data_IF_097423432349
#
_entry.id   IF_097423432349
#
_cell.length_a   1.000
_cell.length_b   1.000
_cell.length_c   1.000
_cell.angle_alpha   90.00
_cell.angle_beta   90.00
_cell.angle_gamma   90.00
#
_symmetry.space_group_name_H-M   'P 1'
#
loop_
_entity.id
_entity.type
_entity.pdbx_description
1 polymer ?
#
# COMPACT_ATOMS: atom_id res chain seq x y z
N UNK A 1 28.75 20.67 6.35
CA UNK A 1 28.74 19.73 6.82
C UNK A 1 27.63 18.74 6.68
N UNK A 2 27.77 17.57 5.78
CA UNK A 2 26.86 16.30 5.48
C UNK A 2 26.06 16.10 6.86
N UNK A 3 24.91 16.52 7.19
CA UNK A 3 23.63 16.31 8.41
C UNK A 3 23.94 14.71 8.41
N UNK A 4 24.74 14.00 9.04
CA UNK A 4 24.37 12.52 9.77
C UNK A 4 22.78 12.61 9.51
N UNK A 5 22.62 11.32 8.39
CA UNK A 5 21.30 10.74 8.13
C UNK A 5 21.02 9.86 9.56
N UNK A 6 19.54 10.56 10.23
CA UNK A 6 19.24 9.93 11.63
C UNK A 6 19.13 8.26 11.08
N UNK A 7 19.70 7.69 11.85
CA UNK A 7 19.26 6.16 11.73
C UNK A 7 18.05 5.83 12.27
N UNK A 8 17.50 5.60 11.62
CA UNK A 8 15.73 5.24 11.94
C UNK A 8 15.64 3.58 11.97
N UNK A 9 16.67 2.78 12.01
CA UNK A 9 16.21 1.48 11.94
C UNK A 9 15.32 0.97 12.85
N UNK A 10 16.14 1.26 14.17
CA UNK A 10 15.59 0.60 15.55
C UNK A 10 14.08 0.82 15.36
N UNK A 11 13.68 1.94 15.29
CA UNK A 11 12.25 3.01 15.19
C UNK A 11 11.54 1.92 13.82
N UNK A 12 11.89 1.68 12.89
CA UNK A 12 11.31 1.05 11.53
C UNK A 12 11.32 -0.39 11.96
N UNK A 13 12.39 -1.01 12.67
CA UNK A 13 12.12 -2.35 13.29
C UNK A 13 10.73 -2.84 14.39
N UNK A 14 11.03 -1.45 15.08
CA UNK A 14 9.60 -1.21 16.42
C UNK A 14 7.94 -1.39 15.81
N UNK A 15 7.91 -0.52 14.66
CA UNK A 15 6.70 -0.38 13.88
C UNK A 15 6.61 -0.88 12.90
N UNK A 16 7.74 -2.27 12.69
CA UNK A 16 6.98 -3.88 12.05
C UNK A 16 6.58 -4.61 13.22
N UNK A 17 6.49 -4.63 14.61
CA UNK A 17 5.89 -5.37 15.66
C UNK A 17 5.07 -4.43 16.12
N UNK A 18 4.92 -3.31 15.92
CA UNK A 18 3.19 -2.41 16.41
C UNK A 18 2.20 -2.80 15.52
N UNK A 19 2.23 -3.36 14.69
CA UNK A 19 0.85 -3.94 13.84
C UNK A 19 0.56 -5.28 14.49
N UNK A 20 1.17 -6.03 15.39
CA UNK A 20 0.54 -6.34 16.52
C UNK A 20 0.22 -6.29 18.04
N UNK A 21 0.43 -5.12 18.35
CA UNK A 21 0.30 -4.44 19.55
C UNK A 21 -1.00 -3.90 19.47
N UNK A 22 -1.78 -3.71 20.25
CA UNK A 22 -3.07 -3.66 20.41
C UNK A 22 -3.07 -2.37 21.33
N UNK A 23 -3.39 -1.22 21.26
CA UNK A 23 -3.90 -0.48 21.75
C UNK A 23 -5.15 0.57 21.94
N UNK A 24 -6.32 0.68 23.07
CA UNK A 24 -7.54 0.43 23.38
C UNK A 24 -8.01 -0.25 22.57
N UNK A 25 -8.76 -0.11 20.80
CA UNK A 25 -9.01 -0.93 20.35
C UNK A 25 -8.35 -1.06 18.52
N UNK A 26 -7.08 -0.25 18.31
CA UNK A 26 -6.67 -0.23 17.45
C UNK A 26 -5.00 -0.55 17.56
N UNK A 27 -4.40 -1.34 16.71
CA UNK A 27 -3.00 -1.43 16.50
C UNK A 27 -2.10 -0.31 16.74
N UNK A 28 -0.76 -0.29 17.42
CA UNK A 28 0.07 0.51 17.68
C UNK A 28 0.16 1.56 16.45
N UNK A 29 0.87 0.55 15.31
CA UNK A 29 0.76 1.37 13.85
C UNK A 29 -0.18 1.64 13.12
N UNK A 30 -1.46 1.86 13.34
CA UNK A 30 -2.66 2.20 12.96
C UNK A 30 -2.11 4.16 13.79
N UNK A 31 -2.01 4.09 15.02
CA UNK A 31 -1.80 5.42 15.44
C UNK A 31 -0.59 6.30 15.44
N UNK A 32 0.59 5.54 14.76
CA UNK A 32 1.86 6.25 14.21
C UNK A 32 1.48 6.74 12.84
N UNK A 33 0.80 5.24 12.03
CA UNK A 33 0.23 6.30 10.54
C UNK A 33 -0.34 7.26 10.48
N UNK A 34 -1.61 7.40 11.40
CA UNK A 34 -2.25 8.93 11.75
C UNK A 34 -1.34 9.88 11.96
N UNK A 35 -0.37 9.71 13.25
CA UNK A 35 -0.18 10.54 13.73
C UNK A 35 1.39 10.99 12.87
N UNK A 36 1.99 10.07 11.91
CA UNK A 36 2.64 10.41 10.50
C UNK A 36 1.84 11.53 9.42
N UNK A 37 0.66 10.97 9.27
CA UNK A 37 -0.22 11.71 8.60
C UNK A 37 -0.80 12.92 8.64
N UNK A 38 -0.65 13.20 9.87
CA UNK A 38 -1.18 14.59 10.02
C UNK A 38 -0.18 15.68 10.83
N UNK A 39 1.21 15.24 10.51
CA UNK A 39 2.08 15.92 10.24
C UNK A 39 1.87 16.85 9.01
N UNK A 40 2.41 18.45 9.40
CA UNK A 40 2.11 19.23 8.16
C UNK A 40 2.85 19.18 6.59
N UNK A 41 2.65 19.10 5.90
CA UNK A 41 3.42 18.93 4.44
C UNK A 41 4.65 19.71 4.48
N UNK A 42 5.70 18.34 4.39
CA UNK A 42 7.36 18.74 4.89
C UNK A 42 7.84 17.69 4.16
N UNK A 43 9.47 17.62 3.64
CA UNK A 43 10.40 17.17 2.88
C UNK A 43 10.81 15.65 4.18
N UNK A 44 11.01 17.06 5.49
CA UNK A 44 11.20 15.98 6.41
C UNK A 44 10.37 14.76 6.70
N UNK A 45 9.12 15.36 7.37
CA UNK A 45 8.39 13.89 7.25
C UNK A 45 7.92 12.91 6.03
N UNK A 46 8.28 13.46 4.86
CA UNK A 46 7.95 12.64 3.93
C UNK A 46 9.25 11.49 3.86
N UNK A 47 10.61 11.96 4.69
CA UNK A 47 11.18 11.22 4.29
C UNK A 47 11.01 10.09 5.34
N UNK A 48 11.45 10.75 6.71
CA UNK A 48 10.51 10.11 7.62
C UNK A 48 10.03 9.02 7.78
N UNK A 49 8.64 9.45 6.86
CA UNK A 49 7.34 8.36 7.09
C UNK A 49 8.17 7.20 5.96
N UNK A 50 8.16 7.41 4.87
CA UNK A 50 8.86 6.65 3.99
C UNK A 50 10.05 5.87 4.52
N UNK A 51 11.02 6.34 4.99
CA UNK A 51 12.09 5.39 5.53
C UNK A 51 11.72 4.56 6.65
N UNK A 52 10.50 4.81 7.92
CA UNK A 52 10.04 3.88 8.59
C UNK A 52 9.36 2.62 7.73
N UNK A 53 9.03 2.84 6.75
CA UNK A 53 7.59 1.87 6.17
C UNK A 53 8.48 0.78 5.02
N UNK A 54 10.07 1.85 4.46
CA UNK A 54 10.47 1.03 3.25
C UNK A 54 12.07 0.69 3.97
N UNK A 55 12.34 0.35 4.84
CA UNK A 55 13.38 -0.22 5.29
C UNK A 55 13.86 -1.63 5.37
N UNK A 56 15.12 -1.86 4.61
CA UNK A 56 15.33 -3.23 4.14
C UNK A 56 15.93 -3.53 5.25
N UNK A 57 16.07 -3.71 6.17
CA UNK A 57 16.26 -4.19 7.40
C UNK A 57 15.36 -5.40 7.70
N UNK A 58 13.97 -4.97 7.36
CA UNK A 58 13.01 -5.68 8.07
C UNK A 58 12.56 -6.87 6.59
N UNK A 59 12.46 -8.22 7.81
CA UNK A 59 12.31 -9.23 6.79
C UNK A 59 11.19 -9.13 5.86
N UNK A 60 11.14 -9.82 4.40
CA UNK A 60 10.45 -10.06 3.41
C UNK A 60 8.53 -9.76 3.72
N UNK A 61 8.48 -11.19 4.49
CA UNK A 61 7.53 -11.64 5.06
C UNK A 61 7.08 -10.42 6.10
N UNK A 62 7.75 -9.44 6.91
CA UNK A 62 7.36 -8.60 7.65
C UNK A 62 7.34 -7.07 6.95
N UNK A 63 7.99 -7.01 5.88
CA UNK A 63 7.64 -5.97 5.09
C UNK A 63 6.54 -6.25 4.27
N UNK A 64 5.94 -7.53 4.10
CA UNK A 64 4.37 -7.42 3.02
C UNK A 64 3.57 -7.11 4.01
N UNK A 65 3.62 -7.80 5.51
CA UNK A 65 2.82 -7.79 6.64
C UNK A 65 2.67 -5.93 7.04
N UNK A 66 3.87 -5.37 6.85
CA UNK A 66 3.53 -3.95 7.56
C UNK A 66 3.27 -3.14 6.25
N UNK A 67 3.56 -3.76 5.15
CA UNK A 67 2.22 -2.50 3.88
C UNK A 67 1.42 -2.80 4.23
N UNK A 68 1.04 -3.80 3.70
CA UNK A 68 -0.27 -4.22 4.23
C UNK A 68 -1.23 -3.84 5.00
N UNK A 69 -0.43 -3.26 6.59
CA UNK A 69 -1.36 -3.06 7.23
C UNK A 69 -1.49 -1.82 6.97
N UNK A 70 -0.55 -0.72 6.40
CA UNK A 70 -0.16 0.63 6.60
C UNK A 70 -1.72 1.23 5.24
N UNK A 71 -1.78 -0.08 3.91
CA UNK A 71 -2.63 0.34 3.37
C UNK A 71 -4.00 0.10 3.74
N UNK A 72 -3.99 -0.57 4.32
CA UNK A 72 -5.36 -0.97 4.70
C UNK A 72 -5.85 -0.04 6.43
N UNK A 73 -4.72 0.93 6.79
CA UNK A 73 -5.03 1.98 7.36
C UNK A 73 -5.13 3.28 7.12
N UNK A 74 -4.47 3.56 5.83
CA UNK A 74 -4.43 4.81 4.62
C UNK A 74 -6.11 5.49 5.03
N UNK A 75 -6.26 6.13 5.01
CA UNK A 75 -7.67 7.16 4.80
C UNK A 75 -7.73 7.88 3.67
N UNK A 76 -7.22 7.93 2.96
CA UNK A 76 -6.61 8.38 1.93
C UNK A 76 -5.27 8.37 0.41
N UNK A 77 -5.33 8.52 -0.44
CA UNK A 77 -4.14 8.71 -1.52
C UNK A 77 -2.80 9.18 -0.88
N UNK A 78 -3.32 10.44 -0.07
CA UNK A 78 -2.44 11.41 0.77
C UNK A 78 -1.77 10.32 1.62
N UNK A 79 -2.51 9.59 2.44
CA UNK A 79 -1.38 8.89 3.75
C UNK A 79 -0.76 8.19 2.90
N UNK A 80 -1.18 7.44 1.59
CA UNK A 80 -0.11 6.07 1.04
C UNK A 80 1.19 7.27 0.36
N UNK A 81 0.73 8.41 0.02
CA UNK A 81 2.16 9.16 -0.38
C UNK A 81 3.21 9.70 0.14
N UNK A 82 2.47 9.75 1.72
CA UNK A 82 3.26 9.81 3.07
C UNK A 82 3.84 9.06 3.16
N UNK A 83 3.11 7.73 3.32
CA UNK A 83 4.07 6.57 3.84
C UNK A 83 5.24 6.17 2.41
N UNK A 84 4.36 6.30 1.23
CA UNK A 84 5.49 4.78 0.72
C UNK A 84 6.12 6.13 -0.50
N UNK A 85 5.61 7.11 -1.07
CA UNK A 85 6.05 7.98 -1.39
C UNK A 85 6.22 7.69 -3.11
N UNK A 86 7.36 7.84 -3.92
CA UNK A 86 7.61 7.43 -5.10
C UNK A 86 8.17 5.74 -4.96
N UNK A 87 8.09 5.31 -3.77
CA UNK A 87 8.89 3.73 -3.48
C UNK A 87 8.59 2.53 -4.51
N UNK A 88 7.21 2.94 -4.37
CA UNK A 88 6.68 1.25 -5.35
C UNK A 88 7.65 1.30 -6.94
N UNK A 89 8.06 2.22 -7.35
CA UNK A 89 8.79 2.33 -9.09
C UNK A 89 10.44 1.26 -8.01
N UNK A 90 10.71 1.67 -7.26
CA UNK A 90 11.84 0.56 -6.90
C UNK A 90 11.55 -0.70 -6.17
N UNK A 91 10.65 -0.45 -4.78
CA UNK A 91 10.52 -1.52 -3.83
C UNK A 91 9.49 -2.44 -4.08
N UNK A 92 9.68 -3.68 -4.79
CA UNK A 92 9.14 -4.95 -4.99
C UNK A 92 7.82 -5.38 -4.17
N UNK A 93 8.02 -5.26 -2.87
CA UNK A 93 7.31 -5.75 -1.73
C UNK A 93 6.44 -4.80 -2.21
N UNK A 94 6.01 -3.29 -1.93
CA UNK A 94 5.23 -2.14 -2.34
C UNK A 94 3.86 -2.86 -3.08
N UNK A 95 5.23 -3.18 -4.80
CA UNK A 95 4.23 -3.54 -5.88
C UNK A 95 3.51 -4.57 -5.57
N UNK A 96 4.33 -5.60 -5.49
CA UNK A 96 3.85 -6.85 -4.59
C UNK A 96 2.25 -6.82 -3.96
N UNK A 97 2.60 -5.91 -2.93
CA UNK A 97 1.40 -5.74 -2.47
C UNK A 97 -0.34 -5.15 -2.79
N UNK A 98 0.10 -3.60 -3.34
CA UNK A 98 -0.49 -2.90 -4.06
C UNK A 98 -1.10 -2.97 -5.42
N UNK A 99 0.01 -3.89 -6.32
CA UNK A 99 -0.29 -4.40 -7.48
C UNK A 99 -1.28 -5.69 -7.71
N UNK A 100 -0.80 -6.23 -6.85
CA UNK A 100 -1.40 -7.61 -6.81
C UNK A 100 -2.32 -8.28 -6.09
N UNK A 101 -1.43 -8.09 -4.32
CA UNK A 101 -2.27 -8.69 -2.94
C UNK A 101 -3.63 -8.39 -3.01
N UNK A 102 -3.71 -6.83 -3.37
CA UNK A 102 -4.51 -6.19 -2.60
C UNK A 102 -5.87 -6.08 -3.52
N UNK A 103 -4.93 -6.01 -4.66
CA UNK A 103 -6.58 -6.29 -5.78
C UNK A 103 -6.78 -7.20 -6.24
N UNK A 104 -5.94 -8.06 -6.49
CA UNK A 104 -6.31 -9.53 -6.91
C UNK A 104 -6.55 -10.71 -6.04
N UNK A 105 -5.98 -10.95 -4.39
CA UNK A 105 -5.84 -11.70 -4.17
C UNK A 105 -6.67 -11.55 -2.79
N UNK A 106 -6.93 -10.59 -2.35
CA UNK A 106 -7.85 -10.20 -1.47
C UNK A 106 -8.92 -9.46 -1.61
N UNK A 107 -10.56 -9.45 -0.76
CA UNK A 107 -11.25 -8.36 -1.36
C UNK A 107 -11.13 -7.78 -0.31
N UNK A 108 -11.49 -6.68 -0.69
CA UNK A 108 -11.03 -5.22 0.11
C UNK A 108 -12.14 -4.34 0.13
N UNK A 109 -12.40 -3.22 0.91
CA UNK A 109 -12.84 -2.58 1.04
C UNK A 109 -13.14 -1.36 -0.17
N UNK A 110 -13.80 -0.96 -0.60
CA UNK A 110 -14.25 0.46 -1.91
C UNK A 110 -13.25 1.26 -1.90
N UNK A 111 -13.29 2.11 -0.60
CA UNK A 111 -12.64 2.89 -0.34
C UNK A 111 -10.68 2.40 -0.62
N UNK A 112 -10.64 1.51 0.24
CA UNK A 112 -9.17 0.60 -0.13
C UNK A 112 -8.61 0.85 -1.62
N UNK A 113 -9.74 0.14 -2.63
CA UNK A 113 -9.51 0.66 -3.79
C UNK A 113 -9.28 1.15 -4.37
N UNK A 114 -10.00 2.30 -4.50
CA UNK A 114 -9.73 3.68 -4.89
C UNK A 114 -8.73 4.17 -4.38
N UNK A 115 -7.95 4.42 -3.08
CA UNK A 115 -6.88 4.80 -2.38
C UNK A 115 -5.45 3.85 -3.18
N UNK A 116 -5.77 2.98 -3.57
CA UNK A 116 -5.08 2.22 -3.98
C UNK A 116 -4.52 2.35 -5.81
N UNK A 117 -5.98 2.24 -6.05
CA UNK A 117 -5.73 3.18 -7.37
C UNK A 117 -5.59 4.21 -7.98
N UNK A 118 -5.43 5.58 -7.03
CA UNK A 118 -5.27 6.58 -7.23
C UNK A 118 -3.61 6.49 -6.96
N UNK A 119 -3.45 5.87 -5.42
CA UNK A 119 -1.74 5.85 -5.52
C UNK A 119 -0.89 5.50 -6.51
N UNK A 120 -1.54 4.07 -7.32
CA UNK A 120 -0.89 3.88 -8.20
C UNK A 120 -0.91 4.86 -9.76
N UNK A 121 -2.10 5.45 -9.62
CA UNK A 121 -1.81 6.70 -11.13
C UNK A 121 -0.72 7.50 -10.62
N UNK A 122 -1.13 8.22 -9.36
CA UNK A 122 -0.27 9.33 -8.95
C UNK A 122 1.72 8.78 -8.52
N UNK A 123 1.80 7.47 -8.33
CA UNK A 123 2.77 7.03 -7.84
C UNK A 123 4.06 6.17 -8.41
N UNK A 124 2.94 5.38 -9.33
CA UNK A 124 3.50 4.47 -10.22
C UNK A 124 4.36 5.11 -11.35
N UNK A 125 4.74 3.90 -12.38
CA UNK A 125 5.02 4.62 -13.80
C UNK A 125 4.17 4.10 -14.63
N UNK A 126 4.34 4.72 -15.80
CA UNK A 126 3.44 3.88 -16.73
C UNK A 126 3.00 2.60 -16.99
N UNK A 127 4.50 1.76 -16.92
CA UNK A 127 4.32 0.48 -17.16
C UNK A 127 3.79 -0.20 -16.55
N UNK A 128 4.26 0.49 -14.99
CA UNK A 128 3.51 -0.35 -13.59
C UNK A 128 2.21 -0.57 -14.11
N UNK A 129 1.89 0.53 -13.89
CA UNK A 129 0.25 1.17 -13.72
C UNK A 129 -0.22 -0.05 -15.16
N UNK A 130 -0.20 -0.09 -16.57
CA UNK A 130 -0.57 -0.68 -17.87
C UNK A 130 -0.43 -2.14 -17.23
N UNK A 131 0.79 -2.37 -16.88
CA UNK A 131 0.97 -4.39 -16.13
C UNK A 131 -0.21 -4.95 -15.37
N UNK A 132 -0.39 -3.64 -14.70
CA UNK A 132 -1.36 -3.59 -13.42
C UNK A 132 -2.69 -4.20 -13.97
N UNK A 133 -3.36 -3.15 -14.61
CA UNK A 133 -4.41 -3.39 -15.70
C UNK A 133 -4.46 -4.44 -16.17
N UNK A 134 -3.41 -4.54 -17.14
CA UNK A 134 -3.57 -5.79 -17.77
C UNK A 134 -3.49 -7.32 -17.24
N UNK A 135 -3.14 -7.21 -15.71
CA UNK A 135 -3.56 -8.56 -14.74
C UNK A 135 -4.43 -8.45 -14.42
N UNK A 136 -5.38 -7.40 -13.70
CA UNK A 136 -6.74 -7.36 -13.00
C UNK A 136 -7.55 -7.63 -14.55
N UNK A 137 -7.63 -6.94 -15.54
CA UNK A 137 -8.56 -7.64 -16.28
C UNK A 137 -8.14 -8.94 -17.23
N UNK A 138 -6.91 -9.45 -17.00
CA UNK A 138 -6.96 -10.99 -17.72
C UNK A 138 -7.95 -11.96 -16.43
N UNK A 139 -7.19 -11.66 -15.16
CA UNK A 139 -8.18 -12.23 -14.35
C UNK A 139 -9.40 -11.79 -14.15
N UNK A 140 -9.88 -10.83 -14.42
CA UNK A 140 -11.40 -10.74 -14.17
C UNK A 140 -11.86 -11.22 -15.08
N UNK A 141 -11.24 -11.51 -16.91
CA UNK A 141 -12.10 -11.95 -18.31
C UNK A 141 -11.92 -13.26 -18.25
N UNK A 142 -11.40 -14.14 -17.20
CA UNK A 142 -11.11 -15.62 -16.88
C UNK A 142 -12.20 -16.36 -16.84
N UNK A 143 -12.95 -17.26 -17.95
CA UNK A 143 -13.61 -18.02 -17.81
C UNK A 143 -13.84 -18.75 -16.61
N UNK A 144 -12.68 -19.65 -16.10
CA UNK A 144 -12.76 -20.24 -14.81
C UNK A 144 -13.25 -19.10 -13.16
N UNK A 145 -12.68 -18.00 -13.33
CA UNK A 145 -12.69 -17.20 -12.20
C UNK A 145 -14.28 -16.43 -12.28
N UNK A 146 -14.99 -16.73 -13.71
CA UNK A 146 -16.52 -16.44 -13.91
C UNK A 146 -17.34 -17.06 -13.35
N UNK A 147 -16.95 -18.44 -13.57
CA UNK A 147 -17.57 -19.61 -13.00
C UNK A 147 -17.35 -20.11 -11.60
N UNK A 148 -16.30 -20.18 -10.89
CA UNK A 148 -15.71 -21.04 -9.71
C UNK A 148 -15.90 -20.27 -8.93
N UNK A 149 -15.37 -18.92 -8.77
CA UNK A 149 -15.15 -17.69 -7.60
C UNK A 149 -16.07 -16.79 -7.20
N UNK A 150 -16.13 -16.90 -5.40
CA UNK A 150 -17.40 -16.54 -5.27
C UNK A 150 -17.68 -15.17 -5.42
N UNK A 151 -19.07 -14.39 -5.47
CA UNK A 151 -19.68 -13.46 -5.72
C UNK A 151 -19.13 -12.40 -5.55
N UNK A 152 -18.78 -12.43 -4.52
CA UNK A 152 -17.75 -11.37 -3.32
C UNK A 152 -16.40 -10.85 -4.14
N UNK A 153 -15.76 -12.03 -4.46
CA UNK A 153 -14.48 -11.88 -5.27
C UNK A 153 -14.67 -11.17 -6.47
N UNK A 154 -15.48 -11.60 -7.27
CA UNK A 154 -16.35 -11.13 -8.12
C UNK A 154 -16.38 -9.59 -8.91
N UNK A 155 -17.14 -9.33 -7.69
CA UNK A 155 -17.72 -7.75 -7.45
C UNK A 155 -16.69 -6.78 -6.79
N UNK A 156 -15.71 -7.70 -5.75
CA UNK A 156 -14.34 -6.62 -5.81
C UNK A 156 -13.36 -6.65 -6.78
N UNK A 157 -13.45 -7.63 -7.87
CA UNK A 157 -12.42 -7.48 -9.14
C UNK A 157 -13.06 -6.50 -10.01
N UNK A 158 -14.53 -6.49 -10.42
CA UNK A 158 -15.35 -5.60 -11.09
C UNK A 158 -14.80 -3.97 -10.82
N UNK A 159 -14.67 -3.96 -9.11
CA UNK A 159 -14.51 -2.98 -8.31
C UNK A 159 -13.33 -2.35 -8.97
N UNK A 160 -12.24 -3.13 -8.76
CA UNK A 160 -10.81 -2.89 -9.18
C UNK A 160 -10.87 -2.35 -10.84
N UNK A 161 -11.02 -3.37 -11.85
CA UNK A 161 -11.27 -2.83 -13.05
C UNK A 161 -11.93 -1.28 -13.30
N UNK A 162 -12.75 -1.37 -12.69
CA UNK A 162 -13.54 0.14 -12.30
C UNK A 162 -13.19 1.40 -11.83
N UNK A 163 -12.31 0.88 -10.94
CA UNK A 163 -11.03 2.22 -10.22
C UNK A 163 -9.78 2.25 -11.25
N UNK A 164 -9.23 1.09 -11.61
CA UNK A 164 -8.35 1.90 -11.98
C UNK A 164 -8.40 2.02 -13.93
N UNK A 165 -9.60 2.14 -15.01
CA UNK A 165 -10.22 2.08 -16.01
C UNK A 165 -10.31 4.04 -16.07
N UNK A 166 -10.11 4.64 -14.55
CA UNK A 166 -10.53 5.91 -14.67
C UNK A 166 -9.87 6.59 -15.31
N UNK A 167 -8.84 6.47 -15.42
CA UNK A 167 -7.87 7.20 -15.84
C UNK A 167 -6.91 6.57 -17.11
N UNK A 168 -7.63 6.06 -18.17
CA UNK A 168 -7.22 5.43 -19.38
C UNK A 168 -7.88 6.11 -20.10
#
# INVERSE_FOLDING_TARGET
>A
IAEKDVDLRIISLLIAKSRTIIVQDSTLLHFVVRYLCSQSESPVWDRISQRLFTDETISTRDSEALITAVVLSASSTKDLLRCFGFSIRRNSIIRRVCCTKLLLQRTCDPLVVMTIAEYLHTAATKEIYLQTIEEVVSVWSDPAHVRYVAVEQQAHLTRVVLAMGRWI
#
